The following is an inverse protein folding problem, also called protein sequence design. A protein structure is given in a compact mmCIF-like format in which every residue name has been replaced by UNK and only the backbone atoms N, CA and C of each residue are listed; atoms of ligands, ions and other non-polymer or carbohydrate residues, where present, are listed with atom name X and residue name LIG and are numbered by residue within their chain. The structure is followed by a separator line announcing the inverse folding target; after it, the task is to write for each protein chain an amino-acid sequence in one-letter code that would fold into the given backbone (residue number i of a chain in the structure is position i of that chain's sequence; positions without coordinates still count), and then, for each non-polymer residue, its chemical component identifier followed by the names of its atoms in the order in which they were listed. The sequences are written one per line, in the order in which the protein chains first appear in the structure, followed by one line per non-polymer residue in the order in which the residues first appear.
data_IF_978794070260
#
_entry.id   IF_978794070260
#
_cell.length_a   1.000
_cell.length_b   1.000
_cell.length_c   1.000
_cell.angle_alpha   90.00
_cell.angle_beta   90.00
_cell.angle_gamma   90.00
#
_symmetry.space_group_name_H-M   'P 1'
#
loop_
_entity.id
_entity.type
_entity.pdbx_description
1 polymer ?
#
# COMPACT_ATOMS: atom_id res chain seq x y z
N UNK A 1 -28.30 -42.84 -26.25
CA UNK A 1 -27.06 -41.57 -26.63
C UNK A 1 -26.52 -40.97 -25.46
N UNK A 2 -25.41 -41.76 -24.65
CA UNK A 2 -25.07 -41.47 -23.04
C UNK A 2 -24.24 -40.22 -22.90
N UNK A 3 -24.04 -38.99 -22.91
CA UNK A 3 -23.17 -37.54 -22.43
C UNK A 3 -22.33 -38.44 -21.34
N UNK A 4 -21.06 -38.56 -21.90
CA UNK A 4 -19.81 -38.85 -20.70
C UNK A 4 -19.77 -37.23 -20.36
N UNK A 5 -19.55 -36.82 -19.06
CA UNK A 5 -19.49 -36.03 -17.98
C UNK A 5 -17.89 -35.92 -18.05
N UNK A 6 -17.14 -35.11 -18.35
CA UNK A 6 -15.71 -34.90 -18.61
C UNK A 6 -15.21 -34.16 -16.91
N UNK A 7 -14.31 -35.14 -17.04
CA UNK A 7 -13.98 -34.75 -15.50
C UNK A 7 -12.92 -33.47 -15.40
N UNK A 8 -12.61 -33.31 -13.90
CA UNK A 8 -12.19 -32.03 -13.81
C UNK A 8 -10.61 -32.20 -14.23
N UNK A 9 -10.01 -31.32 -14.66
CA UNK A 9 -8.76 -31.50 -15.41
C UNK A 9 -7.82 -31.15 -13.60
N UNK A 10 -6.83 -32.39 -13.46
CA UNK A 10 -5.81 -32.44 -12.20
C UNK A 10 -5.09 -31.40 -13.00
N UNK A 11 -4.93 -29.88 -12.11
CA UNK A 11 -3.81 -29.33 -12.39
C UNK A 11 -2.44 -29.64 -11.85
N UNK A 12 -1.51 -29.50 -13.20
CA UNK A 12 0.03 -30.24 -12.81
C UNK A 12 0.43 -29.41 -11.51
N UNK A 13 1.12 -30.06 -10.69
CA UNK A 13 2.35 -30.29 -9.85
C UNK A 13 3.27 -29.06 -10.04
N UNK A 14 3.47 -28.22 -9.66
CA UNK A 14 4.53 -27.21 -9.86
C UNK A 14 5.29 -27.64 -9.63
N UNK A 15 7.29 -28.07 -9.92
CA UNK A 15 8.59 -28.52 -9.24
C UNK A 15 8.58 -28.00 -7.64
N UNK A 16 9.08 -28.55 -6.65
CA UNK A 16 9.94 -28.04 -5.85
C UNK A 16 11.13 -26.94 -5.95
N UNK A 17 10.83 -25.55 -5.28
CA UNK A 17 11.49 -25.05 -5.40
C UNK A 17 10.64 -23.53 -5.80
N UNK A 18 9.06 -23.34 -5.82
CA UNK A 18 8.67 -21.72 -6.25
C UNK A 18 7.94 -21.71 -4.82
N UNK A 19 8.74 -22.20 -3.79
CA UNK A 19 8.03 -21.39 -2.44
C UNK A 19 7.51 -19.42 -2.32
N UNK A 20 8.53 -18.97 -2.90
CA UNK A 20 8.31 -17.33 -3.24
C UNK A 20 7.02 -17.11 -4.48
N UNK A 21 7.25 -17.65 -5.36
CA UNK A 21 6.29 -17.53 -6.61
C UNK A 21 4.71 -17.56 -5.92
N UNK A 22 4.81 -19.01 -5.27
CA UNK A 22 3.82 -19.52 -5.02
C UNK A 22 2.76 -18.33 -4.04
N UNK A 23 3.70 -18.09 -2.85
CA UNK A 23 3.27 -17.20 -1.78
C UNK A 23 2.88 -15.63 -2.42
N UNK A 24 3.76 -15.01 -3.43
CA UNK A 24 3.05 -14.15 -4.47
C UNK A 24 1.82 -14.28 -4.70
N UNK A 25 1.30 -15.50 -5.49
CA UNK A 25 0.53 -15.49 -6.31
C UNK A 25 -0.72 -15.95 -5.65
N UNK A 26 -0.78 -16.22 -3.76
CA UNK A 26 -1.89 -16.66 -2.99
C UNK A 26 -2.39 -14.73 -2.61
N UNK A 27 -0.73 -13.96 -1.90
CA UNK A 27 -1.18 -12.70 -2.29
C UNK A 27 -2.16 -11.81 -3.26
N UNK A 28 -1.40 -11.96 -4.19
CA UNK A 28 -2.12 -11.16 -5.60
C UNK A 28 -3.78 -11.98 -5.83
N UNK A 29 -4.29 -12.78 -5.19
CA UNK A 29 -5.26 -13.87 -5.26
C UNK A 29 -6.26 -13.32 -4.17
N UNK A 30 -5.75 -13.14 -2.92
CA UNK A 30 -6.52 -12.69 -2.07
C UNK A 30 -6.65 -11.10 -1.93
N UNK A 31 -5.83 -10.67 -2.83
CA UNK A 31 -6.28 -8.78 -2.76
C UNK A 31 -7.58 -9.06 -3.64
N UNK A 32 -7.46 -9.26 -4.49
CA UNK A 32 -9.20 -10.04 -5.78
C UNK A 32 -9.92 -9.75 -4.84
N UNK A 33 -9.87 -11.06 -4.01
CA UNK A 33 -10.91 -11.27 -3.09
C UNK A 33 -11.17 -10.39 -2.22
N UNK A 34 -10.18 -9.76 -1.45
CA UNK A 34 -10.66 -8.93 -0.23
C UNK A 34 -11.35 -7.58 -0.85
N UNK A 35 -10.48 -7.00 -2.05
CA UNK A 35 -11.78 -5.89 -2.57
C UNK A 35 -12.95 -6.40 -3.29
N UNK A 36 -13.21 -7.70 -4.21
CA UNK A 36 -14.27 -7.73 -4.44
C UNK A 36 -15.27 -8.07 -3.27
N UNK A 37 -15.02 -9.04 -2.49
CA UNK A 37 -16.34 -9.64 -1.31
C UNK A 37 -16.17 -8.77 -0.17
N UNK A 38 -15.40 -8.02 0.30
CA UNK A 38 -14.77 -7.84 1.91
C UNK A 38 -14.11 -8.86 2.28
N UNK A 39 -13.50 -8.19 3.97
CA UNK A 39 -12.62 -9.11 4.50
C UNK A 39 -13.31 -10.40 5.18
N UNK A 40 -14.92 -9.86 5.07
CA UNK A 40 -15.84 -11.16 6.13
C UNK A 40 -16.21 -11.92 4.82
N UNK A 41 -16.24 -11.52 3.42
CA UNK A 41 -16.22 -12.95 2.19
C UNK A 41 -15.34 -13.45 1.83
N UNK A 42 -14.15 -12.94 2.28
CA UNK A 42 -13.02 -14.04 1.93
C UNK A 42 -13.06 -14.68 2.41
N UNK A 43 -12.31 -16.10 2.19
CA UNK A 43 -12.30 -17.26 3.08
C UNK A 43 -11.12 -18.14 2.19
N UNK A 44 -9.98 -18.64 2.72
CA UNK A 44 -9.09 -19.49 3.15
C UNK A 44 -9.49 -20.73 2.16
N UNK A 45 -10.48 -20.87 1.88
CA UNK A 45 -10.77 -22.00 0.84
C UNK A 45 -11.05 -21.00 -0.64
N UNK A 46 -12.08 -19.76 -0.56
CA UNK A 46 -12.01 -19.06 -1.99
C UNK A 46 -10.17 -18.56 -2.20
N UNK A 47 -9.39 -18.49 -1.61
CA UNK A 47 -8.26 -18.02 -2.28
C UNK A 47 -7.43 -19.43 -2.73
N UNK A 48 -7.42 -20.47 -1.99
CA UNK A 48 -6.71 -21.42 -2.22
C UNK A 48 -7.25 -21.92 -3.81
N UNK A 49 -9.18 -22.08 -4.25
CA UNK A 49 -9.20 -22.76 -5.15
C UNK A 49 -8.78 -21.63 -6.21
N UNK A 50 -8.26 -20.26 -6.37
CA UNK A 50 -8.76 -18.99 -6.96
C UNK A 50 -7.22 -19.55 -7.68
N UNK A 51 -5.98 -19.87 -6.62
CA UNK A 51 -4.70 -20.12 -7.29
C UNK A 51 -4.54 -21.78 -7.51
N UNK A 52 -5.82 -22.75 -7.44
CA UNK A 52 -5.45 -23.67 -7.71
C UNK A 52 -4.93 -25.17 -6.56
N UNK A 53 -4.95 -24.77 -5.63
CA UNK A 53 -4.51 -25.13 -4.64
C UNK A 53 -5.20 -25.53 -3.53
N UNK A 54 -4.82 -26.99 -2.38
CA UNK A 54 -6.19 -27.20 -1.30
C UNK A 54 -5.66 -26.27 -0.57
N UNK A 55 -6.84 -25.92 0.39
CA UNK A 55 -6.93 -25.42 1.14
C UNK A 55 -5.63 -25.76 2.73
N UNK A 56 -5.28 -26.84 2.65
CA UNK A 56 -3.90 -27.47 3.66
C UNK A 56 -3.19 -26.78 3.02
N UNK A 57 -2.31 -26.95 1.43
CA UNK A 57 -1.88 -26.28 1.03
C UNK A 57 -0.98 -25.20 1.03
N UNK A 58 -2.39 -23.93 1.19
CA UNK A 58 -2.40 -22.67 1.72
C UNK A 58 -2.09 -22.31 3.08
N UNK A 59 -2.56 -23.18 3.94
CA UNK A 59 -2.03 -23.20 5.21
C UNK A 59 -0.58 -23.79 5.76
N UNK A 60 0.11 -24.34 5.06
CA UNK A 60 1.65 -24.31 4.51
C UNK A 60 2.02 -22.95 4.58
N UNK A 61 1.49 -22.21 3.98
CA UNK A 61 2.13 -20.43 3.76
C UNK A 61 1.31 -19.39 4.27
N UNK A 62 0.69 -19.82 5.41
CA UNK A 62 0.06 -18.48 6.13
C UNK A 62 -1.31 -19.51 6.89
N UNK A 63 -1.36 -18.96 8.22
CA UNK A 63 -1.92 -19.53 9.34
C UNK A 63 -3.41 -19.39 9.04
N UNK A 64 -4.15 -17.90 8.40
CA UNK A 64 -4.97 -17.33 8.77
C UNK A 64 -4.99 -16.50 7.54
N UNK A 65 -6.04 -15.50 6.93
CA UNK A 65 -6.61 -14.86 6.51
C UNK A 65 -5.94 -13.38 6.64
N UNK A 66 -6.09 -12.91 8.25
CA UNK A 66 -5.34 -11.67 8.58
C UNK A 66 -3.91 -11.77 8.24
N UNK A 67 -3.18 -12.76 8.25
CA UNK A 67 -2.03 -12.62 8.32
C UNK A 67 -1.34 -12.62 6.42
N UNK A 68 -2.45 -12.82 5.86
CA UNK A 68 -2.67 -12.74 4.06
C UNK A 68 -2.34 -10.96 4.14
N UNK A 69 -4.20 -10.56 4.62
CA UNK A 69 -3.67 -9.47 4.71
C UNK A 69 -3.34 -8.43 5.36
N UNK A 70 -2.38 -8.53 6.17
CA UNK A 70 -1.12 -7.70 6.96
C UNK A 70 0.04 -7.87 5.96
N UNK A 71 -0.07 -8.89 5.75
CA UNK A 71 1.25 -9.05 4.25
C UNK A 71 1.19 -8.18 3.30
N UNK A 72 0.07 -8.06 2.78
CA UNK A 72 -0.18 -7.32 1.60
C UNK A 72 -0.17 -6.27 2.41
N UNK A 73 -0.57 -5.32 3.22
CA UNK A 73 0.08 -4.20 3.66
C UNK A 73 1.48 -3.89 4.37
N UNK A 74 1.85 -4.63 5.02
CA UNK A 74 3.37 -4.85 5.03
C UNK A 74 3.90 -5.07 3.83
N UNK A 75 4.00 -5.54 2.47
CA UNK A 75 4.61 -5.46 1.26
C UNK A 75 4.35 -4.22 0.38
N UNK A 76 3.48 -3.33 1.10
CA UNK A 76 2.72 -2.39 0.14
C UNK A 76 3.86 -1.11 0.96
N UNK A 77 4.06 -0.95 2.33
CA UNK A 77 4.76 -0.25 3.01
C UNK A 77 6.22 -0.40 2.84
N UNK A 78 6.59 -1.31 2.68
CA UNK A 78 8.07 -1.62 2.65
C UNK A 78 8.75 -1.54 1.27
N UNK A 79 7.85 -1.37 0.25
CA UNK A 79 8.02 -0.71 -0.83
C UNK A 79 8.08 1.19 -0.89
N UNK A 80 7.14 1.34 -0.14
CA UNK A 80 7.04 2.79 0.28
C UNK A 80 8.29 3.45 0.84
N UNK A 81 8.73 2.58 2.01
CA UNK A 81 9.91 2.62 3.05
C UNK A 81 11.42 2.56 2.13
N UNK A 82 11.09 1.71 1.02
CA UNK A 82 12.56 1.20 0.34
C UNK A 82 12.86 2.68 -0.39
N UNK A 83 11.54 3.02 -0.67
CA UNK A 83 11.79 4.39 -1.99
C UNK A 83 11.87 6.00 -1.01
N UNK A 84 11.89 5.81 -0.17
CA UNK A 84 11.41 6.83 0.89
C UNK A 84 13.23 6.84 1.46
N UNK A 85 13.95 5.52 1.76
CA UNK A 85 15.54 5.64 2.07
C UNK A 85 16.31 5.94 0.79
N UNK A 86 15.57 5.75 -0.68
CA UNK A 86 16.69 6.00 -1.57
C UNK A 86 16.47 7.54 -1.58
N UNK A 87 15.20 7.93 -1.70
CA UNK A 87 15.33 9.49 -1.92
C UNK A 87 15.75 10.13 -0.90
N UNK A 88 15.78 10.03 0.94
CA UNK A 88 16.60 10.54 1.66
C UNK A 88 18.24 10.64 1.61
N UNK A 89 18.53 9.71 0.99
CA UNK A 89 20.17 9.82 0.36
C UNK A 89 20.37 10.89 -0.67
N UNK A 90 20.01 11.23 -1.39
CA UNK A 90 20.08 12.07 -2.54
C UNK A 90 20.49 12.98 -2.42
N UNK A 91 21.82 13.38 -2.90
CA UNK A 91 22.52 14.91 -2.59
C UNK A 91 21.75 15.98 -3.24
N UNK A 92 20.62 16.50 -3.04
CA UNK A 92 19.40 17.22 -2.98
C UNK A 92 18.62 17.84 -2.25
N UNK A 93 18.39 19.20 -2.66
CA UNK A 93 17.57 19.95 -1.96
C UNK A 93 16.27 19.63 -0.99
N UNK A 94 16.32 19.53 0.52
CA UNK A 94 15.21 18.96 0.96
C UNK A 94 13.96 19.37 0.58
N UNK A 95 13.56 20.02 0.08
CA UNK A 95 12.56 20.15 0.13
C UNK A 95 11.68 19.37 -1.74
N UNK A 96 13.03 19.38 -2.42
CA UNK A 96 12.61 18.48 -3.79
C UNK A 96 13.03 16.80 -3.42
N UNK A 97 13.58 16.77 -2.02
CA UNK A 97 13.56 15.56 -1.64
C UNK A 97 11.63 15.07 -0.69
N UNK A 98 11.62 16.03 -0.38
CA UNK A 98 10.08 15.60 0.29
C UNK A 98 8.92 15.67 -0.83
N UNK A 99 9.43 16.68 -2.00
CA UNK A 99 8.55 16.35 -3.31
C UNK A 99 8.74 14.94 -4.31
N UNK A 100 9.48 14.47 -4.30
CA UNK A 100 9.74 13.47 -4.76
C UNK A 100 9.00 12.32 -4.33
N UNK A 101 9.59 11.89 -2.73
CA UNK A 101 8.88 11.56 -1.44
C UNK A 101 6.90 10.85 -2.29
N UNK A 102 6.58 12.40 -1.94
CA UNK A 102 5.12 12.59 -2.29
C UNK A 102 4.68 12.19 -3.72
N UNK A 103 5.50 12.78 -4.85
CA UNK A 103 5.08 12.07 -5.78
C UNK A 103 5.24 10.45 -5.86
N UNK A 104 6.43 10.01 -5.55
CA UNK A 104 6.15 8.57 -5.18
C UNK A 104 5.03 7.93 -4.38
N UNK A 105 4.53 8.25 -3.23
CA UNK A 105 3.18 7.79 -2.53
C UNK A 105 2.40 7.46 -3.51
N UNK A 106 2.07 9.23 -4.10
CA UNK A 106 0.59 9.38 -5.20
C UNK A 106 0.80 8.07 -6.06
N UNK A 107 1.79 8.19 -6.83
CA UNK A 107 1.66 7.26 -7.81
C UNK A 107 1.89 5.67 -7.56
N UNK A 108 2.26 5.21 -6.59
CA UNK A 108 2.36 4.12 -5.63
C UNK A 108 0.73 4.07 -5.77
N UNK A 109 -0.30 4.51 -5.18
CA UNK A 109 -1.36 4.72 -4.77
C UNK A 109 -2.66 4.59 -5.34
N UNK A 110 -1.80 5.16 -6.91
CA UNK A 110 -2.89 5.17 -8.15
C UNK A 110 -2.58 4.37 -8.70
N UNK A 111 -0.99 3.79 -9.00
CA UNK A 111 -0.45 2.29 -10.15
C UNK A 111 -1.45 1.14 -9.02
N UNK A 112 -1.60 1.38 -7.82
CA UNK A 112 -1.78 0.14 -7.32
C UNK A 112 -2.80 0.29 -6.07
N UNK A 113 -4.22 0.66 -6.85
CA UNK A 113 -5.25 1.05 -5.84
C UNK A 113 -6.12 -0.23 -4.90
N UNK A 114 -5.92 -0.98 -5.44
CA UNK A 114 -6.49 -2.25 -4.62
C UNK A 114 -5.40 -2.32 -3.30
N UNK A 115 -4.13 -2.75 -3.61
CA UNK A 115 -2.83 -2.70 -2.48
C UNK A 115 -3.36 -1.38 -0.73
N UNK A 116 -3.79 -0.46 -2.37
CA UNK A 116 -3.48 0.82 -1.53
C UNK A 116 -4.87 0.96 -0.33
N UNK A 117 -5.94 0.69 -1.02
CA UNK A 117 -7.39 0.18 -0.25
C UNK A 117 -7.03 -0.55 0.97
N UNK A 118 -5.85 -2.00 0.96
CA UNK A 118 -6.11 -2.58 2.15
C UNK A 118 -5.10 -1.91 3.17
N UNK A 119 -4.17 -1.31 2.42
CA UNK A 119 -3.17 -0.94 3.24
C UNK A 119 -3.82 0.63 4.17
N UNK A 120 -4.35 1.03 3.77
CA UNK A 120 -4.18 2.87 4.08
C UNK A 120 -6.04 2.82 3.98
N UNK A 121 -6.98 2.31 3.83
CA UNK A 121 -8.40 2.12 3.82
C UNK A 121 -8.99 1.64 4.18
N UNK A 122 -8.46 -0.31 4.63
CA UNK A 122 -9.14 -0.85 4.77
C UNK A 122 -9.42 -1.16 5.85
N UNK A 123 -10.68 -2.64 6.48
CA UNK A 123 -11.22 -2.71 7.50
C UNK A 123 -9.92 -3.03 8.70
N UNK A 124 -9.03 -2.41 8.98
CA UNK A 124 -7.87 -2.87 9.81
C UNK A 124 -8.68 -2.94 11.47
N UNK A 125 -9.71 -2.51 11.56
CA UNK A 125 -10.37 -2.70 12.61
C UNK A 125 -11.10 -4.25 13.19
N UNK A 126 -11.33 -5.02 11.78
CA UNK A 126 -11.67 -6.56 11.93
C UNK A 126 -10.23 -7.31 12.39
N UNK A 127 -8.92 -6.78 12.32
CA UNK A 127 -7.45 -7.38 13.20
C UNK A 127 -7.73 -6.86 14.30
N UNK A 128 -7.43 -8.21 15.26
CA UNK A 128 -6.92 -8.07 16.70
C UNK A 128 -5.89 -6.87 17.02
N UNK A 129 -5.66 -6.09 17.74
CA UNK A 129 -4.69 -5.02 18.21
C UNK A 129 -3.29 -5.62 18.35
N UNK A 130 -3.31 -6.57 19.36
CA UNK A 130 -1.80 -7.18 19.00
C UNK A 130 -1.20 -7.74 17.85
N UNK A 131 -2.16 -8.09 16.65
CA UNK A 131 -1.66 -8.40 15.11
C UNK A 131 -1.69 -7.41 14.46
N UNK A 132 -2.27 -6.01 14.87
CA UNK A 132 -1.81 -4.87 14.34
C UNK A 132 -0.66 -4.38 14.53
N UNK A 133 -0.23 -4.11 15.93
CA UNK A 133 0.69 -4.13 16.78
C UNK A 133 2.55 -4.23 16.16
N UNK A 134 1.73 -5.55 15.58
CA UNK A 134 3.29 -6.29 14.75
C UNK A 134 3.61 -5.72 13.95
N UNK A 135 2.94 -4.95 12.90
CA UNK A 135 3.06 -4.30 11.78
C UNK A 135 3.00 -2.80 11.80
N UNK A 136 2.79 -2.10 13.23
CA UNK A 136 3.08 -0.79 13.08
C UNK A 136 4.68 -0.39 12.86
N UNK A 137 5.40 -1.28 13.61
CA UNK A 137 6.98 -0.51 13.75
C UNK A 137 7.24 0.16 12.19
N UNK A 138 6.64 -0.84 11.00
CA UNK A 138 7.36 -0.82 9.22
C UNK A 138 6.56 0.33 9.41
N UNK A 139 5.27 0.72 9.65
CA UNK A 139 4.86 1.92 9.36
C UNK A 139 5.39 3.40 9.59
N UNK A 140 5.48 3.19 11.34
CA UNK A 140 6.52 4.37 11.71
C UNK A 140 7.87 4.68 11.28
N UNK A 141 8.70 3.39 10.59
CA UNK A 141 9.76 3.69 10.33
C UNK A 141 9.49 4.47 8.91
N UNK A 142 8.46 4.06 8.25
CA UNK A 142 8.13 4.80 6.81
C UNK A 142 8.04 6.02 6.87
N UNK A 143 7.08 6.77 8.06
CA UNK A 143 6.61 7.76 7.94
C UNK A 143 7.83 8.65 8.73
N UNK A 144 8.73 7.97 9.60
CA UNK A 144 10.36 8.74 10.06
C UNK A 144 10.95 9.27 9.00
N UNK A 145 11.30 8.48 7.52
CA UNK A 145 11.91 8.33 6.64
C UNK A 145 11.32 9.19 6.04
N UNK A 146 10.22 9.73 5.46
CA UNK A 146 9.43 10.56 5.32
C UNK A 146 9.67 11.66 5.69
N UNK A 147 9.84 12.17 7.03
CA UNK A 147 9.65 13.14 7.77
C UNK A 147 10.97 13.84 8.26
N UNK A 148 11.81 12.89 7.96
CA UNK A 148 13.43 13.30 7.96
C UNK A 148 13.75 14.42 7.33
N UNK A 149 13.46 14.80 5.62
CA UNK A 149 13.97 15.68 5.21
C UNK A 149 12.81 17.14 5.36
N UNK A 150 11.84 16.77 6.15
CA UNK A 150 11.27 18.03 6.50
C UNK A 150 11.39 18.59 8.02
N UNK A 151 12.28 17.95 8.67
CA UNK A 151 12.49 18.04 10.23
C UNK A 151 14.05 18.85 9.54
N UNK A 152 14.73 18.28 8.45
CA UNK A 152 15.62 19.23 8.20
C UNK A 152 15.24 20.73 7.49
N UNK A 153 14.33 20.96 6.73
CA UNK A 153 13.58 22.20 6.33
C UNK A 153 13.41 22.83 7.71
N UNK A 154 12.58 22.33 8.73
CA UNK A 154 12.76 22.77 10.07
C UNK A 154 13.87 23.34 10.86
N UNK A 155 14.82 22.77 10.86
CA UNK A 155 15.73 23.38 11.45
C UNK A 155 16.60 24.25 10.61
N UNK A 156 16.24 24.35 9.51
CA UNK A 156 17.09 25.57 8.89
C UNK A 156 15.85 26.64 8.90
N UNK A 157 15.21 26.86 9.48
CA UNK A 157 14.38 27.96 9.52
C UNK A 157 13.22 27.99 8.51
N UNK A 158 12.98 26.99 7.77
CA UNK A 158 12.57 27.35 6.35
C UNK A 158 11.09 26.90 6.21
N UNK A 159 10.54 26.72 7.28
CA UNK A 159 8.99 26.39 7.93
C UNK A 159 8.24 27.68 7.50
N UNK A 160 7.33 28.09 7.09
CA UNK A 160 6.44 29.46 7.30
C UNK A 160 5.86 29.45 8.71
N UNK A 161 5.07 27.89 9.03
CA UNK A 161 4.18 27.81 10.29
C UNK A 161 4.41 26.09 10.87
N UNK A 162 4.29 26.04 12.30
CA UNK A 162 3.54 24.52 12.31
C UNK A 162 5.73 24.14 12.78
N UNK A 163 5.62 22.74 13.36
CA UNK A 163 6.54 22.21 13.72
C UNK A 163 6.86 21.70 12.24
N UNK A 164 8.03 20.82 12.48
CA UNK A 164 8.35 19.42 11.36
C UNK A 164 7.58 18.54 11.62
N UNK A 165 6.91 18.10 12.45
CA UNK A 165 5.93 17.18 12.62
C UNK A 165 4.81 17.42 12.32
N UNK A 166 3.90 18.60 12.47
CA UNK A 166 3.06 19.08 11.92
C UNK A 166 3.05 18.91 10.39
N UNK A 167 4.45 19.62 9.98
CA UNK A 167 4.15 19.73 8.35
C UNK A 167 4.17 18.17 8.11
N UNK A 168 5.05 17.40 7.98
CA UNK A 168 4.90 16.25 7.89
C UNK A 168 3.35 15.58 7.93
N UNK A 169 2.57 15.71 9.04
CA UNK A 169 1.32 14.96 8.99
C UNK A 169 0.81 15.62 7.97
N UNK A 170 0.84 17.23 8.03
CA UNK A 170 -0.28 17.81 6.86
C UNK A 170 0.35 17.28 5.25
N UNK A 171 1.35 17.31 5.27
CA UNK A 171 1.74 17.14 3.63
C UNK A 171 1.41 15.72 3.40
N UNK A 172 1.76 14.94 4.65
CA UNK A 172 0.88 13.34 3.87
C UNK A 172 -0.67 12.91 4.23
N UNK A 173 -1.38 13.74 4.85
CA UNK A 173 -2.75 13.48 4.93
C UNK A 173 -3.65 14.26 3.83
N UNK A 174 -2.69 15.52 3.20
CA UNK A 174 -3.16 16.15 1.72
C UNK A 174 -3.19 14.83 0.82
N UNK A 175 -1.92 14.43 0.53
CA UNK A 175 -2.10 13.73 -0.07
C UNK A 175 -2.02 12.49 -0.71
N UNK A 176 -2.78 11.73 1.04
CA UNK A 176 -3.40 10.87 0.99
C UNK A 176 -5.04 10.99 0.73
N UNK A 177 -5.39 11.95 1.06
CA UNK A 177 -6.96 12.03 0.78
C UNK A 177 -7.26 12.31 -0.95
N UNK A 178 -6.09 12.98 -0.91
CA UNK A 178 -6.38 13.49 -2.77
C UNK A 178 -6.07 11.92 -3.44
N UNK A 179 -5.26 10.99 -3.48
CA UNK A 179 -4.99 9.67 -3.93
C UNK A 179 -6.31 8.62 -3.26
N UNK A 180 -6.90 8.92 -1.84
CA UNK A 180 -7.79 8.02 -1.23
C UNK A 180 -9.32 8.43 -2.29
N UNK A 181 -9.94 10.08 -2.29
CA UNK A 181 -10.73 10.59 -3.24
C UNK A 181 -10.79 9.72 -4.77
N UNK A 182 -9.28 9.95 -5.40
CA UNK A 182 -9.20 9.33 -7.08
C UNK A 182 -9.77 7.85 -6.90
N UNK A 183 -9.18 7.10 -5.93
CA UNK A 183 -9.32 5.92 -5.86
C UNK A 183 -10.73 5.41 -5.82
N UNK A 184 -11.37 5.69 -4.48
CA UNK A 184 -12.79 5.65 -4.07
C UNK A 184 -13.84 6.17 -4.88
N UNK A 185 -14.06 7.42 -5.62
CA UNK A 185 -14.74 8.26 -6.53
C UNK A 185 -14.64 8.14 -7.55
N UNK A 186 -14.01 7.02 -8.92
CA UNK A 186 -13.20 6.78 -10.36
C UNK A 186 -14.66 7.27 -11.12
N UNK A 187 -15.64 7.61 -11.03
CA UNK A 187 -17.04 7.73 -12.03
C UNK A 187 -16.80 9.45 -11.91
N UNK A 188 -16.02 10.29 -10.42
CA UNK A 188 -16.40 12.09 -10.57
C UNK A 188 -15.09 12.35 -11.99
N UNK A 189 -16.55 13.57 -12.17
CA UNK A 189 -15.42 14.33 -13.55
C UNK A 189 -13.95 14.75 -12.42
N UNK A 190 -13.14 13.91 -12.51
CA UNK A 190 -12.01 14.75 -12.13
C UNK A 190 -10.77 15.34 -12.95
N UNK A 191 -10.32 16.41 -12.84
CA UNK A 191 -9.26 16.93 -13.60
C UNK A 191 -7.95 16.28 -13.97
N UNK A 192 -7.00 15.79 -14.72
CA UNK A 192 -5.95 15.22 -15.29
C UNK A 192 -5.57 14.53 -13.97
N UNK A 193 -5.04 13.59 -13.51
CA UNK A 193 -4.36 12.80 -12.44
C UNK A 193 -2.92 13.72 -12.31
N UNK A 194 -1.98 13.70 -13.15
CA UNK A 194 -0.56 14.31 -13.36
C UNK A 194 -1.14 16.06 -12.70
N UNK A 195 -2.14 16.72 -13.14
CA UNK A 195 -2.40 17.77 -12.99
C UNK A 195 -2.83 18.06 -11.41
N UNK A 196 -3.39 17.47 -10.68
CA UNK A 196 -4.08 17.45 -9.40
C UNK A 196 -2.81 17.08 -8.48
N UNK A 197 -2.13 16.37 -8.80
CA UNK A 197 -0.91 15.63 -7.79
C UNK A 197 0.04 17.02 -8.00
N UNK A 198 0.15 17.59 -9.06
CA UNK A 198 1.18 18.66 -9.28
C UNK A 198 1.02 20.08 -8.60
N UNK A 199 -0.94 20.63 -8.62
CA UNK A 199 -1.10 21.47 -8.21
C UNK A 199 -1.35 21.18 -6.67
N UNK A 200 -1.46 20.21 -6.11
CA UNK A 200 -1.65 19.67 -4.66
C UNK A 200 0.16 19.76 -3.97
N UNK A 201 1.16 19.28 -4.59
CA UNK A 201 1.99 19.71 -4.36
C UNK A 201 2.69 20.74 -4.32
N UNK A 202 2.12 21.71 -5.32
CA UNK A 202 3.14 22.90 -5.50
C UNK A 202 1.99 23.66 -4.26
N UNK A 203 0.92 23.66 -4.13
CA UNK A 203 0.49 24.48 -3.20
C UNK A 203 0.70 24.18 -1.25
N UNK A 204 0.56 22.89 -1.65
CA UNK A 204 1.37 22.80 -0.55
C UNK A 204 2.92 22.96 -0.20
N UNK A 205 3.65 22.46 -0.56
CA UNK A 205 5.29 22.95 -0.71
C UNK A 205 5.32 24.73 -0.12
N UNK A 206 4.56 25.24 -1.46
CA UNK A 206 4.46 26.60 -1.67
C UNK A 206 3.91 27.75 -0.11
N UNK A 207 2.95 26.81 0.30
CA UNK A 207 2.46 27.13 1.64
C UNK A 207 2.80 27.29 3.17
N UNK A 208 3.80 25.96 3.03
CA UNK A 208 4.92 25.39 4.19
C UNK A 208 6.23 26.04 4.08
N UNK A 209 6.42 26.05 3.08
CA UNK A 209 8.19 26.07 3.16
C UNK A 209 8.33 27.85 2.35
N UNK A 210 9.19 28.66 2.78
CA UNK A 210 10.34 29.41 2.53
C UNK A 210 11.13 29.04 1.03
N UNK A 211 11.37 29.88 0.33
CA UNK A 211 12.88 29.82 -0.40
C UNK A 211 14.21 29.48 0.18
#
# INVERSE_FOLDING_TARGET
MTLALKKPHKSARKPKGDGHLRRGEILAAAERIFIAEGYAGATIRKIADAVGVSSTALYMHFRDKDQILLEIGDDAIGQLLAVNVDIAHRPIDAVARVRLMLEAYMKFALDNPNTYQLAFCGSRDVISKEKQAATAELGDRCFAEFSGPIHEIAAAGRLRTGSGESAAQVLWAACHGLVALLITMPDRNWAPREELMKVTLDGLLHGLVTD
#
